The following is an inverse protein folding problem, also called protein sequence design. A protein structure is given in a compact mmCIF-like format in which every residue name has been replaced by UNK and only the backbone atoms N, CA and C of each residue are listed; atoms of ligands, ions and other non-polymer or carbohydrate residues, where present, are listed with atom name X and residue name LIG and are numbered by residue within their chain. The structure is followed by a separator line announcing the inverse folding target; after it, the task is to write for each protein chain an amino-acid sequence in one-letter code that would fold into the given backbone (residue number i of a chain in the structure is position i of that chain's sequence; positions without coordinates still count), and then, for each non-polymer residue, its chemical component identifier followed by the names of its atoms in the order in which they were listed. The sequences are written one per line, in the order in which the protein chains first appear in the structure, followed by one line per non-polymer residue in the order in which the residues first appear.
data_IF_168174674084
#
_entry.id   IF_168174674084
#
_cell.length_a   1.000
_cell.length_b   1.000
_cell.length_c   1.000
_cell.angle_alpha   90.00
_cell.angle_beta   90.00
_cell.angle_gamma   90.00
#
_symmetry.space_group_name_H-M   'P 1'
#
loop_
_entity.id
_entity.type
_entity.pdbx_description
1 polymer ?
#
# COMPACT_ATOMS: atom_id res chain seq x y z
N UNK A 1 32.10 20.55 -10.81
CA UNK A 1 32.20 19.69 -11.75
C UNK A 1 32.16 18.64 -10.75
N UNK A 2 30.78 17.72 -11.04
CA UNK A 2 31.23 16.54 -9.95
C UNK A 2 31.20 15.01 -11.05
N UNK A 3 32.46 14.35 -10.28
CA UNK A 3 33.33 13.29 -10.69
C UNK A 3 32.07 11.54 -10.00
N UNK A 4 30.99 12.56 -9.65
CA UNK A 4 29.72 11.14 -9.40
C UNK A 4 28.90 10.86 -10.10
N UNK A 5 28.18 9.48 -10.50
CA UNK A 5 27.56 8.98 -11.08
C UNK A 5 25.83 9.85 -11.20
N UNK A 6 25.81 9.72 -9.62
CA UNK A 6 24.47 9.97 -9.23
C UNK A 6 24.37 11.71 -7.87
N UNK A 7 23.33 12.45 -7.97
CA UNK A 7 23.53 13.05 -6.95
C UNK A 7 22.95 13.02 -5.57
N UNK A 8 22.34 11.83 -5.42
CA UNK A 8 21.57 11.41 -4.51
C UNK A 8 21.27 10.12 -4.72
N UNK A 9 22.01 9.21 -3.46
CA UNK A 9 21.89 7.52 -3.96
C UNK A 9 20.86 7.50 -2.00
N UNK A 10 19.42 7.16 -2.64
CA UNK A 10 19.02 6.51 -1.13
C UNK A 10 18.62 5.30 -0.82
N UNK A 11 19.12 4.97 0.55
CA UNK A 11 19.05 2.87 1.06
C UNK A 11 18.06 3.31 1.46
N UNK A 12 16.97 1.87 0.96
CA UNK A 12 15.51 1.82 1.39
C UNK A 12 14.44 2.89 0.97
N UNK A 13 13.75 1.98 0.45
CA UNK A 13 12.59 2.89 -0.24
C UNK A 13 11.02 2.57 0.47
N UNK A 14 11.30 2.50 1.94
CA UNK A 14 10.28 3.10 2.49
C UNK A 14 9.77 4.54 2.26
N UNK A 15 8.43 5.04 3.37
CA UNK A 15 7.60 5.97 3.23
C UNK A 15 8.76 7.45 3.06
N UNK A 16 10.15 7.20 3.79
CA UNK A 16 11.14 8.30 3.94
C UNK A 16 11.92 8.46 2.42
N UNK A 17 12.56 7.08 2.17
CA UNK A 17 12.96 7.18 1.22
C UNK A 17 12.30 7.41 0.06
N UNK A 18 11.64 7.17 -0.73
CA UNK A 18 10.81 7.25 -1.30
C UNK A 18 10.06 8.47 -1.94
N UNK A 19 9.83 9.55 -1.07
CA UNK A 19 9.43 10.51 -0.75
C UNK A 19 11.02 11.48 -1.31
N UNK A 20 11.80 11.26 -0.01
CA UNK A 20 13.35 12.06 -0.43
C UNK A 20 13.44 11.92 -2.02
N UNK A 21 13.82 10.34 -2.13
CA UNK A 21 13.95 10.37 -3.91
C UNK A 21 13.28 10.95 -4.79
N UNK A 22 11.56 10.91 -4.73
CA UNK A 22 11.32 11.71 -5.57
C UNK A 22 10.86 12.83 -5.74
N UNK A 23 11.47 13.59 -4.56
CA UNK A 23 11.52 15.16 -4.22
C UNK A 23 12.63 15.60 -5.04
N UNK A 24 13.26 14.77 -4.07
CA UNK A 24 14.89 14.92 -5.01
C UNK A 24 15.31 14.99 -7.03
N UNK A 25 14.74 14.11 -7.44
CA UNK A 25 14.20 13.76 -8.60
C UNK A 25 13.37 14.92 -9.23
N UNK A 26 12.29 15.52 -8.71
CA UNK A 26 11.89 16.42 -9.36
C UNK A 26 12.32 17.71 -9.38
N UNK A 27 13.22 18.17 -8.62
CA UNK A 27 13.70 18.79 -8.49
C UNK A 27 15.24 18.96 -9.26
N UNK A 28 15.35 18.21 -10.05
CA UNK A 28 16.80 17.69 -11.32
C UNK A 28 17.44 16.98 -11.15
N UNK A 29 17.69 16.60 -9.54
CA UNK A 29 18.49 15.49 -9.55
C UNK A 29 18.44 14.22 -10.24
N UNK A 30 19.55 13.86 -10.25
CA UNK A 30 20.34 12.32 -10.61
C UNK A 30 20.07 11.50 -9.40
N UNK A 31 19.11 11.01 -9.68
CA UNK A 31 18.71 9.66 -8.07
C UNK A 31 18.96 8.27 -8.16
N UNK A 32 19.35 7.92 -7.46
CA UNK A 32 19.26 5.94 -7.64
C UNK A 32 18.60 5.89 -5.91
N UNK A 33 17.55 4.46 -5.94
CA UNK A 33 17.22 4.30 -4.87
C UNK A 33 17.60 2.64 -5.28
N UNK A 34 18.26 1.69 -3.88
CA UNK A 34 18.41 0.97 -3.57
C UNK A 34 17.66 0.39 -2.21
N UNK A 35 17.06 -0.98 -2.58
CA UNK A 35 16.29 -1.38 -1.36
C UNK A 35 16.03 -3.33 -1.85
N UNK A 36 16.86 -3.45 -0.46
CA UNK A 36 16.67 -4.85 -0.30
C UNK A 36 15.62 -5.89 0.09
N UNK A 37 14.17 -5.38 -0.52
CA UNK A 37 13.47 -6.22 -0.30
C UNK A 37 12.30 -5.35 -1.38
N UNK A 38 10.79 -5.35 -0.72
CA UNK A 38 9.66 -4.92 -1.66
C UNK A 38 9.72 -3.70 -1.31
N UNK A 39 9.23 -2.64 -2.36
CA UNK A 39 9.50 -1.05 -2.29
C UNK A 39 8.12 -0.64 -1.90
N UNK A 40 7.90 0.16 -0.75
CA UNK A 40 7.10 0.87 -0.10
C UNK A 40 7.01 0.80 1.24
N UNK A 41 8.22 0.00 2.15
CA UNK A 41 8.48 -0.02 3.81
C UNK A 41 7.44 -0.46 4.67
N UNK A 42 7.30 -0.59 5.62
CA UNK A 42 6.32 -0.83 6.93
C UNK A 42 4.96 -0.47 6.58
N UNK A 43 4.66 0.92 6.31
CA UNK A 43 3.38 1.42 6.12
C UNK A 43 2.41 0.58 4.75
N UNK A 44 3.28 0.29 3.99
CA UNK A 44 2.64 0.28 2.42
C UNK A 44 2.94 -0.84 2.41
N UNK A 45 3.60 -2.14 2.68
CA UNK A 45 4.05 -3.87 3.34
C UNK A 45 3.12 -4.22 4.44
N UNK A 46 3.00 -3.53 5.45
CA UNK A 46 2.78 -3.97 6.97
C UNK A 46 2.29 -3.46 7.63
N UNK A 47 1.57 -2.35 7.73
CA UNK A 47 1.43 -1.16 8.42
C UNK A 47 -0.05 -0.55 7.68
N UNK A 48 0.14 0.77 7.69
CA UNK A 48 -0.97 1.70 7.31
C UNK A 48 -1.81 1.29 6.43
N UNK A 49 -1.36 0.53 5.13
CA UNK A 49 -2.54 0.32 3.68
C UNK A 49 -2.88 -0.79 3.99
N UNK A 50 -2.31 -2.19 4.56
CA UNK A 50 -2.62 -3.13 4.47
C UNK A 50 -3.92 -3.35 5.60
N UNK A 51 -3.63 -2.36 6.67
CA UNK A 51 -4.43 -2.19 7.87
C UNK A 51 -5.66 -1.52 7.49
N UNK A 52 -5.75 -0.86 6.95
CA UNK A 52 -6.75 0.17 6.23
C UNK A 52 -7.69 -0.56 4.98
N UNK A 53 -7.15 -1.22 4.26
CA UNK A 53 -7.95 -2.60 3.25
C UNK A 53 -7.91 -3.92 4.04
N UNK A 54 -7.71 -4.14 5.15
CA UNK A 54 -8.38 -5.19 5.78
C UNK A 54 -9.84 -4.75 6.47
N UNK A 55 -9.61 -3.29 7.73
CA UNK A 55 -10.56 -2.62 7.94
C UNK A 55 -11.57 -2.21 7.06
N UNK A 56 -11.70 -2.18 6.25
CA UNK A 56 -12.51 -1.70 4.82
C UNK A 56 -12.97 -3.13 4.25
N UNK A 57 -12.40 -4.12 4.36
CA UNK A 57 -13.22 -5.26 4.03
C UNK A 57 -13.84 -6.53 5.21
N UNK A 58 -13.79 -5.83 6.54
CA UNK A 58 -14.38 -6.12 7.74
C UNK A 58 -15.78 -5.14 7.60
N UNK A 59 -16.11 -3.90 7.75
CA UNK A 59 -16.88 -2.82 7.48
C UNK A 59 -17.87 -3.96 6.49
N UNK A 60 -17.55 -4.53 5.21
CA UNK A 60 -18.83 -4.80 4.96
C UNK A 60 -19.60 -5.62 5.69
N UNK A 61 -19.58 -6.93 6.33
CA UNK A 61 -20.34 -7.38 7.35
C UNK A 61 -20.86 -6.19 7.93
N UNK A 62 -20.78 -5.51 8.56
CA UNK A 62 -21.49 -4.47 9.30
C UNK A 62 -22.76 -3.70 8.05
N UNK A 63 -22.03 -3.41 7.24
CA UNK A 63 -23.64 -2.91 6.11
C UNK A 63 -24.28 -4.01 5.83
N UNK A 64 -23.73 -5.41 5.28
CA UNK A 64 -25.16 -6.52 5.27
C UNK A 64 -25.84 -6.20 6.47
N UNK A 65 -25.37 -6.65 7.84
CA UNK A 65 -26.15 -6.38 8.93
C UNK A 65 -27.64 -4.91 8.89
N UNK A 66 -26.41 -3.69 8.70
CA UNK A 66 -27.31 -2.35 8.48
C UNK A 66 -28.33 -2.15 7.31
N UNK A 67 -28.72 -3.06 6.79
CA UNK A 67 -28.51 -3.20 5.00
C UNK A 67 -29.65 -3.36 4.95
N UNK A 68 -30.44 -5.09 6.05
CA UNK A 68 -31.56 -5.11 6.67
C UNK A 68 -32.64 -4.49 7.01
N UNK A 69 -31.93 -3.10 8.16
CA UNK A 69 -32.81 -2.11 8.13
C UNK A 69 -33.30 -1.46 7.24
N UNK A 70 -32.78 -1.39 6.24
CA UNK A 70 -32.78 -0.42 4.89
C UNK A 70 -33.73 -0.75 3.84
N UNK A 71 -34.36 -2.33 3.96
CA UNK A 71 -34.90 -2.73 3.21
C UNK A 71 -34.36 -4.08 2.50
N UNK A 72 -32.99 -4.15 2.82
CA UNK A 72 -32.28 -4.92 1.63
C UNK A 72 -32.38 -6.27 2.58
N UNK A 73 -32.59 -7.33 1.37
CA UNK A 73 -32.47 -8.58 1.83
C UNK A 73 -31.34 -9.30 1.21
N UNK A 74 -30.99 -9.98 2.10
CA UNK A 74 -29.15 -10.39 1.79
C UNK A 74 -29.54 -11.63 1.89
N UNK A 75 -29.15 -13.07 1.25
CA UNK A 75 -29.24 -14.59 1.30
C UNK A 75 -28.14 -14.92 0.74
N UNK A 76 -27.53 -15.39 2.22
CA UNK A 76 -26.34 -16.39 2.04
C UNK A 76 -24.94 -15.43 1.63
N UNK A 77 -24.70 -14.88 2.85
CA UNK A 77 -22.99 -13.92 2.81
C UNK A 77 -21.80 -14.89 2.78
N UNK A 78 -21.17 -15.02 2.17
CA UNK A 78 -20.09 -15.81 2.71
C UNK A 78 -18.66 -15.17 2.69
N UNK A 79 -17.47 -15.65 3.25
CA UNK A 79 -16.33 -14.73 2.95
C UNK A 79 -15.52 -15.85 2.93
N UNK A 80 -14.32 -15.30 1.80
CA UNK A 80 -13.32 -16.25 1.48
C UNK A 80 -11.84 -15.38 1.73
N UNK A 81 -11.08 -15.46 3.16
CA UNK A 81 -10.21 -15.05 3.35
C UNK A 81 -8.64 -15.23 2.32
N UNK A 82 -8.54 -15.82 1.54
CA UNK A 82 -7.52 -16.68 0.70
C UNK A 82 -7.93 -15.54 -0.30
N UNK A 83 -9.25 -15.26 -0.66
CA UNK A 83 -9.36 -14.28 -1.58
C UNK A 83 -9.06 -13.02 -1.24
N UNK A 84 -8.98 -12.72 -0.05
CA UNK A 84 -9.05 -11.03 0.13
C UNK A 84 -7.45 -10.78 0.59
N UNK A 85 -7.39 -11.89 0.75
CA UNK A 85 -5.57 -11.85 1.25
C UNK A 85 -4.21 -11.58 -0.44
N UNK A 86 -4.93 -12.40 -0.71
CA UNK A 86 -4.60 -12.50 -2.76
C UNK A 86 -4.87 -10.84 -3.48
N UNK A 87 -6.38 -10.07 -3.04
CA UNK A 87 -6.57 -9.05 -3.60
C UNK A 87 -5.57 -8.12 -2.98
N UNK A 88 -5.74 -7.96 -1.58
CA UNK A 88 -4.83 -6.96 -0.65
C UNK A 88 -3.17 -7.38 -1.14
N UNK A 89 -2.48 -8.29 -1.44
CA UNK A 89 -1.16 -8.35 -1.99
C UNK A 89 -1.07 -7.66 -3.33
N UNK A 90 -2.15 -7.80 -4.19
CA UNK A 90 -2.13 -7.66 -5.30
C UNK A 90 -2.00 -5.83 -5.73
N UNK A 91 -2.70 -5.48 -4.40
CA UNK A 91 -2.96 -3.93 -4.43
C UNK A 91 -1.50 -3.52 -3.95
N UNK A 92 -1.32 -3.86 -3.28
CA UNK A 92 0.16 -3.47 -2.21
C UNK A 92 1.33 -3.64 -3.44
N UNK A 93 1.33 -4.54 -4.68
CA UNK A 93 2.56 -4.69 -5.37
C UNK A 93 2.45 -3.61 -6.63
N UNK A 94 1.29 -3.05 -6.71
CA UNK A 94 0.68 -2.05 -7.84
C UNK A 94 1.38 -0.75 -7.62
#
# INVERSE_FOLDING_TARGET
MSNYDYDLITIGAGSGGVRASRLAGGYGAKVAVCEEDRVGGTCVLRGCIPKKLLIYGAHYADYMEDAVNYGWTIEGASHDWTKLIANKNSELDR
#
